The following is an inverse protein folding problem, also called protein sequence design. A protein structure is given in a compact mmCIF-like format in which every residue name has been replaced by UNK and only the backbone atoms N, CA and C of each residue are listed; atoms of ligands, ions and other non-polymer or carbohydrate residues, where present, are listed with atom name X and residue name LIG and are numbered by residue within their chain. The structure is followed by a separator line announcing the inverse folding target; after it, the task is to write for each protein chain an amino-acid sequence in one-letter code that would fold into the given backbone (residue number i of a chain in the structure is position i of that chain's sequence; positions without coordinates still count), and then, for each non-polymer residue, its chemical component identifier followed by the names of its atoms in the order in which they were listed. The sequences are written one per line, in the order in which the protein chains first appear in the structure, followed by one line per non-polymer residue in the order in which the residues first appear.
data_IF_210792457514
#
_entry.id   IF_210792457514
#
_cell.length_a   1.000
_cell.length_b   1.000
_cell.length_c   1.000
_cell.angle_alpha   90.00
_cell.angle_beta   90.00
_cell.angle_gamma   90.00
#
_symmetry.space_group_name_H-M   'P 1'
#
loop_
_entity.id
_entity.type
_entity.pdbx_description
1 polymer ?
#
# COMPACT_ATOMS: atom_id res chain seq x y z
N UNK A 1 -10.40 94.28 -16.32
CA UNK A 1 -9.55 93.47 -15.22
C UNK A 1 -10.36 92.24 -15.26
N UNK A 2 -9.96 91.44 -15.45
CA UNK A 2 -10.69 90.04 -15.80
C UNK A 2 -10.00 88.88 -16.23
N UNK A 3 -8.97 88.89 -17.06
CA UNK A 3 -8.08 88.04 -17.58
C UNK A 3 -7.17 87.18 -17.10
N UNK A 4 -6.68 87.90 -15.77
CA UNK A 4 -5.58 87.21 -14.55
C UNK A 4 -7.10 86.46 -13.57
N UNK A 5 -7.94 86.66 -13.97
CA UNK A 5 -8.49 85.87 -12.69
C UNK A 5 -9.46 84.72 -12.86
N UNK A 6 -9.52 84.46 -14.64
CA UNK A 6 -9.69 83.29 -15.68
C UNK A 6 -8.38 82.29 -15.80
N UNK A 7 -7.18 82.74 -15.74
CA UNK A 7 -6.03 82.06 -15.44
C UNK A 7 -5.62 81.18 -14.08
N UNK A 8 -6.55 82.43 -13.55
CA UNK A 8 -5.60 81.64 -11.86
C UNK A 8 -6.73 80.84 -11.59
N UNK A 9 -8.68 80.43 -12.12
CA UNK A 9 -9.06 79.91 -11.75
C UNK A 9 -8.92 78.41 -12.70
N UNK A 10 -8.37 78.50 -14.12
CA UNK A 10 -8.03 77.51 -15.14
C UNK A 10 -6.78 76.82 -14.23
N UNK A 11 -5.70 77.06 -13.90
CA UNK A 11 -4.48 76.67 -13.17
C UNK A 11 -5.09 76.05 -12.18
N UNK A 12 -5.56 76.71 -11.27
CA UNK A 12 -6.09 75.83 -10.23
C UNK A 12 -7.16 74.59 -10.44
N UNK A 13 -7.82 74.89 -11.17
CA UNK A 13 -8.51 73.38 -11.59
C UNK A 13 -7.94 72.23 -11.52
N UNK A 14 -6.70 72.69 -12.88
CA UNK A 14 -5.88 71.98 -13.38
C UNK A 14 -4.88 70.69 -12.55
N UNK A 15 -4.36 71.99 -11.40
CA UNK A 15 -3.69 71.17 -10.30
C UNK A 15 -4.41 70.87 -9.40
N UNK A 16 -5.70 71.09 -9.25
CA UNK A 16 -6.62 70.27 -7.86
C UNK A 16 -6.96 69.09 -8.94
N UNK A 17 -7.27 69.15 -10.42
CA UNK A 17 -7.12 67.89 -11.12
C UNK A 17 -6.49 66.62 -10.89
N UNK A 18 -4.88 67.50 -11.13
CA UNK A 18 -4.10 65.96 -11.12
C UNK A 18 -3.48 65.25 -9.65
N UNK A 19 -3.96 66.41 -8.38
CA UNK A 19 -3.80 65.95 -7.22
C UNK A 19 -4.89 65.03 -6.82
N UNK A 20 -6.08 65.31 -7.49
CA UNK A 20 -7.42 64.06 -7.36
C UNK A 20 -6.88 62.78 -8.37
N UNK A 21 -6.36 63.04 -9.22
CA UNK A 21 -5.83 61.71 -10.21
C UNK A 21 -4.97 61.35 -9.56
N UNK A 22 -3.43 61.90 -9.20
CA UNK A 22 -2.72 61.47 -8.56
C UNK A 22 -2.91 60.23 -7.32
N UNK A 23 -3.95 61.12 -6.47
CA UNK A 23 -4.92 60.13 -5.24
C UNK A 23 -5.19 58.89 -5.35
N UNK A 24 -6.46 59.16 -6.82
CA UNK A 24 -7.10 58.03 -6.90
C UNK A 24 -5.77 56.97 -7.99
N UNK A 25 -5.06 57.39 -8.75
CA UNK A 25 -4.01 56.23 -9.23
C UNK A 25 -3.45 55.69 -8.08
N UNK A 26 -3.08 56.50 -6.86
CA UNK A 26 -2.17 55.30 -6.16
C UNK A 26 -3.05 54.89 -4.82
N UNK A 27 -4.51 54.84 -4.75
CA UNK A 27 -5.15 53.84 -4.34
C UNK A 27 -5.64 53.21 -5.12
N UNK A 28 -5.64 52.88 -6.28
CA UNK A 28 -6.09 51.55 -6.90
C UNK A 28 -4.82 51.28 -7.65
N UNK A 29 -3.69 51.61 -7.77
CA UNK A 29 -2.47 50.60 -7.33
C UNK A 29 -2.33 49.84 -6.09
N UNK A 30 -2.58 50.34 -5.21
CA UNK A 30 -2.64 49.87 -3.36
C UNK A 30 -3.22 48.95 -3.45
N UNK A 31 -4.84 49.18 -3.86
CA UNK A 31 -6.09 47.98 -3.92
C UNK A 31 -5.84 46.64 -4.95
N UNK A 32 -5.12 47.16 -6.00
CA UNK A 32 -4.69 45.97 -7.05
C UNK A 32 -3.57 45.64 -6.48
N UNK A 33 -2.50 45.81 -5.64
CA UNK A 33 -1.68 45.44 -4.92
C UNK A 33 -2.00 44.35 -4.11
N UNK A 34 -2.41 44.98 -3.08
CA UNK A 34 -3.08 44.16 -1.73
C UNK A 34 -3.94 42.65 -2.56
N UNK A 35 -4.79 43.05 -3.56
CA UNK A 35 -5.27 41.73 -3.98
C UNK A 35 -4.54 40.98 -4.75
N UNK A 36 -3.93 40.95 -5.09
CA UNK A 36 -2.80 40.26 -5.59
C UNK A 36 -1.83 39.58 -4.93
N UNK A 37 -1.66 40.50 -3.68
CA UNK A 37 -0.53 39.92 -2.51
C UNK A 37 -1.78 38.50 -1.95
N UNK A 38 -2.83 38.77 -1.78
CA UNK A 38 -3.63 37.99 -1.24
C UNK A 38 -4.04 37.00 -2.43
N UNK A 39 -4.18 36.50 -3.13
CA UNK A 39 -4.34 35.71 -4.48
C UNK A 39 -3.39 34.76 -4.08
N UNK A 40 -2.04 35.20 -4.61
CA UNK A 40 -0.69 34.96 -3.98
C UNK A 40 -0.63 34.20 -2.89
N UNK A 41 -0.96 34.91 -1.21
CA UNK A 41 -0.87 33.83 -0.35
C UNK A 41 -1.84 33.19 -0.39
N UNK A 42 -3.11 33.16 -0.85
CA UNK A 42 -4.10 31.88 -0.96
C UNK A 42 -3.34 30.72 -2.01
N UNK A 43 -2.89 30.99 -3.21
CA UNK A 43 -1.92 30.24 -3.61
C UNK A 43 -0.97 29.18 -3.41
N UNK A 44 -0.18 30.04 -2.55
CA UNK A 44 1.10 29.31 -2.06
C UNK A 44 0.54 28.45 -0.59
N UNK A 45 -0.66 28.50 -0.06
CA UNK A 45 -1.15 27.81 1.07
C UNK A 45 -1.81 26.44 0.75
N UNK A 46 -2.64 26.80 -1.10
CA UNK A 46 -3.09 26.01 -1.58
C UNK A 46 -2.26 24.63 -2.10
N UNK A 47 -1.02 25.19 -3.14
CA UNK A 47 0.24 24.09 -3.51
C UNK A 47 0.98 23.72 -2.36
N UNK A 48 0.77 24.56 -1.05
CA UNK A 48 1.84 23.69 -0.09
C UNK A 48 1.17 22.52 1.17
N UNK A 49 -0.09 23.37 0.58
CA UNK A 49 -1.29 21.69 1.24
C UNK A 49 -1.25 20.93 0.09
N UNK A 50 -1.31 20.90 -0.99
CA UNK A 50 -1.28 19.72 -2.21
C UNK A 50 -0.09 19.10 -2.03
N UNK A 51 1.20 19.62 -1.60
CA UNK A 51 2.82 19.09 -1.81
C UNK A 51 2.35 18.44 -0.01
N UNK A 52 1.76 18.52 1.25
CA UNK A 52 1.67 17.82 1.62
C UNK A 52 1.23 16.72 1.45
N UNK A 53 -0.11 16.65 1.42
CA UNK A 53 -0.79 15.78 0.34
C UNK A 53 0.04 14.38 0.08
N UNK A 54 0.61 15.04 -1.24
CA UNK A 54 1.32 14.29 -2.12
C UNK A 54 2.81 13.65 -1.67
N UNK A 55 3.39 14.36 -0.54
CA UNK A 55 4.29 13.50 0.33
C UNK A 55 3.92 12.81 1.29
N UNK A 56 2.71 13.12 2.13
CA UNK A 56 1.70 11.86 2.48
C UNK A 56 1.53 10.76 1.95
N UNK A 57 1.12 10.63 0.79
CA UNK A 57 0.14 9.40 -0.01
C UNK A 57 2.19 8.95 -0.49
N UNK A 58 2.90 9.64 -0.65
CA UNK A 58 4.36 8.91 -1.30
C UNK A 58 5.02 8.28 0.21
N UNK A 59 4.81 8.54 1.19
CA UNK A 59 5.55 8.03 2.51
C UNK A 59 4.31 7.13 2.35
N UNK A 60 3.40 7.07 2.78
CA UNK A 60 2.47 5.78 3.16
C UNK A 60 2.46 4.38 2.29
N UNK A 61 2.75 5.20 1.02
CA UNK A 61 3.20 3.85 -0.06
C UNK A 61 4.42 3.27 -0.05
N UNK A 62 5.35 3.81 0.70
CA UNK A 62 7.08 3.66 0.65
C UNK A 62 6.98 2.46 1.81
N UNK A 63 5.89 3.09 2.77
CA UNK A 63 6.01 2.28 4.12
C UNK A 63 5.29 1.00 3.71
N UNK A 64 3.98 0.71 2.97
CA UNK A 64 3.80 -0.45 2.44
C UNK A 64 4.12 -1.11 1.75
N UNK A 65 5.01 -0.55 0.62
CA UNK A 65 6.25 -1.48 0.04
C UNK A 65 7.12 -1.61 0.64
N UNK A 66 7.76 -1.39 1.67
CA UNK A 66 9.32 -1.90 2.81
C UNK A 66 8.19 -2.85 3.74
N UNK A 67 6.77 -2.52 4.10
CA UNK A 67 6.20 -4.06 4.85
C UNK A 67 6.15 -5.01 3.53
N UNK A 68 5.86 -4.72 2.88
CA UNK A 68 5.49 -5.72 1.67
C UNK A 68 6.72 -6.70 0.99
N UNK A 69 7.24 -5.90 1.39
CA UNK A 69 9.35 -6.48 0.86
C UNK A 69 9.52 -8.00 2.23
N UNK A 70 9.05 -7.20 3.58
CA UNK A 70 9.39 -7.87 4.33
C UNK A 70 8.31 -9.25 4.96
N UNK A 71 7.55 -9.47 4.17
CA UNK A 71 6.54 -9.97 4.16
C UNK A 71 6.56 -11.27 2.94
N UNK A 72 7.35 -11.02 1.91
CA UNK A 72 7.71 -11.74 0.97
C UNK A 72 9.05 -12.70 1.63
N UNK A 73 9.65 -12.22 2.42
CA UNK A 73 11.02 -12.60 2.59
C UNK A 73 10.78 -13.57 3.93
N UNK A 74 9.84 -13.50 4.76
CA UNK A 74 9.07 -14.41 5.67
C UNK A 74 8.09 -16.15 4.39
N UNK A 75 7.57 -15.20 3.97
CA UNK A 75 6.94 -16.14 2.85
C UNK A 75 7.93 -17.09 2.29
N UNK A 76 8.73 -16.76 1.77
CA UNK A 76 10.04 -17.08 0.87
C UNK A 76 10.53 -18.39 1.62
N UNK A 77 10.71 -17.70 3.53
CA UNK A 77 10.79 -18.72 4.44
C UNK A 77 10.47 -20.13 4.22
N UNK A 78 9.14 -19.62 4.59
CA UNK A 78 7.89 -20.69 5.15
C UNK A 78 7.72 -21.61 3.60
N UNK A 79 7.94 -21.15 2.07
CA UNK A 79 7.65 -21.99 1.47
C UNK A 79 9.18 -22.73 0.76
N UNK A 80 9.70 -22.38 1.85
CA UNK A 80 11.50 -23.16 1.60
C UNK A 80 10.61 -24.68 2.82
N UNK A 81 10.34 -24.74 3.64
CA UNK A 81 10.02 -25.39 4.61
C UNK A 81 8.64 -26.04 4.50
N UNK A 82 7.60 -25.71 4.08
CA UNK A 82 6.39 -26.37 4.20
C UNK A 82 6.03 -27.76 3.97
N UNK A 83 6.97 -28.16 3.47
CA UNK A 83 7.01 -29.66 2.89
C UNK A 83 7.56 -30.29 4.45
N UNK A 84 8.04 -29.83 5.23
CA UNK A 84 8.51 -29.90 6.86
C UNK A 84 7.27 -29.74 7.87
N UNK A 85 6.47 -29.47 7.11
CA UNK A 85 5.12 -29.34 8.23
C UNK A 85 5.20 -30.56 8.99
N UNK A 86 5.51 -30.12 10.41
CA UNK A 86 5.07 -30.87 12.08
C UNK A 86 4.20 -31.94 11.78
N UNK A 87 3.78 -33.48 11.43
CA UNK A 87 2.88 -33.72 11.59
C UNK A 87 2.75 -34.93 12.95
N UNK A 88 1.52 -33.86 13.78
CA UNK A 88 1.32 -34.32 15.07
C UNK A 88 0.88 -36.32 15.19
N UNK A 89 0.36 -36.52 14.36
CA UNK A 89 -0.83 -37.42 14.38
C UNK A 89 0.19 -38.59 13.59
N UNK A 90 1.50 -38.38 13.54
CA UNK A 90 2.24 -39.46 12.96
C UNK A 90 3.25 -40.20 14.22
N UNK A 91 3.05 -41.20 14.99
CA UNK A 91 3.43 -41.64 16.03
C UNK A 91 5.40 -41.75 15.63
N UNK A 92 5.72 -41.83 14.30
CA UNK A 92 7.04 -41.26 14.08
C UNK A 92 6.96 -40.41 13.12
N UNK A 93 7.73 -39.34 13.65
CA UNK A 93 7.98 -38.13 12.34
C UNK A 93 9.07 -38.65 11.54
N UNK A 94 8.82 -38.69 10.17
CA UNK A 94 9.32 -38.86 9.41
C UNK A 94 10.61 -37.81 8.79
N UNK A 95 10.13 -36.53 9.00
CA UNK A 95 11.07 -35.47 8.78
C UNK A 95 11.76 -35.23 10.03
N UNK A 96 13.39 -34.81 9.73
CA UNK A 96 14.47 -34.48 10.55
C UNK A 96 13.66 -33.25 11.28
N UNK A 97 14.16 -33.21 12.78
CA UNK A 97 14.48 -32.83 13.86
C UNK A 97 14.26 -31.24 13.26
N UNK A 98 15.62 -31.00 12.65
CA UNK A 98 16.14 -29.60 12.33
C UNK A 98 14.94 -28.84 11.16
N UNK A 99 14.09 -29.35 10.30
CA UNK A 99 13.41 -29.58 9.59
C UNK A 99 12.00 -29.21 10.15
N UNK A 100 11.38 -29.48 11.02
CA UNK A 100 10.41 -29.31 11.45
C UNK A 100 10.73 -28.10 12.63
N UNK A 101 11.79 -27.80 13.61
CA UNK A 101 11.84 -26.88 13.40
C UNK A 101 12.17 -25.47 13.01
N UNK A 102 12.64 -25.30 11.81
CA UNK A 102 12.88 -24.79 10.66
C UNK A 102 11.41 -23.96 10.13
N UNK A 103 10.30 -25.02 9.84
CA UNK A 103 9.00 -25.00 9.60
C UNK A 103 8.37 -24.19 10.74
N UNK A 104 8.10 -25.00 12.07
CA UNK A 104 7.57 -24.18 13.22
C UNK A 104 8.39 -22.52 13.32
N UNK A 105 9.95 -22.31 12.98
CA UNK A 105 10.43 -20.43 13.05
C UNK A 105 10.09 -20.13 11.89
N UNK A 106 10.03 -20.78 10.53
CA UNK A 106 8.77 -19.96 9.47
C UNK A 106 7.15 -19.40 9.72
N UNK A 107 6.48 -20.46 10.35
CA UNK A 107 5.61 -20.04 10.46
C UNK A 107 4.96 -19.03 11.61
N UNK A 108 5.97 -19.24 13.21
CA UNK A 108 5.89 -18.09 13.63
C UNK A 108 6.26 -16.66 13.25
N UNK A 109 7.17 -16.88 12.77
CA UNK A 109 7.88 -15.73 11.90
C UNK A 109 6.70 -14.95 11.15
N UNK A 110 6.07 -15.53 10.16
CA UNK A 110 4.52 -14.86 9.42
C UNK A 110 3.62 -14.83 10.68
N UNK A 111 3.42 -14.94 11.67
CA UNK A 111 2.74 -14.82 12.67
C UNK A 111 2.95 -13.58 13.05
N UNK A 112 4.31 -13.69 13.40
CA UNK A 112 4.92 -12.01 13.52
C UNK A 112 4.26 -10.74 12.92
N UNK A 113 4.85 -11.35 11.68
CA UNK A 113 4.72 -9.86 10.16
C UNK A 113 3.59 -9.57 10.21
N UNK A 114 2.40 -10.83 10.55
CA UNK A 114 0.90 -10.30 10.63
C UNK A 114 0.46 -9.77 12.16
N UNK A 115 1.62 -9.28 12.87
CA UNK A 115 1.51 -8.14 14.06
C UNK A 115 1.72 -6.85 14.09
N UNK A 116 3.33 -7.10 13.36
CA UNK A 116 4.61 -5.93 13.12
C UNK A 116 3.74 -5.35 12.10
N UNK A 117 3.91 -5.91 10.59
CA UNK A 117 4.15 -5.38 9.29
C UNK A 117 3.16 -4.95 8.60
N UNK A 118 2.03 -5.93 9.04
CA UNK A 118 1.02 -6.14 8.51
C UNK A 118 -0.21 -4.69 8.01
N UNK A 119 0.33 -4.38 9.26
CA UNK A 119 -0.45 -2.93 9.67
C UNK A 119 -0.33 -1.54 8.38
N UNK A 120 1.16 -1.97 8.47
CA UNK A 120 1.58 -0.78 7.15
C UNK A 120 1.51 -1.01 6.08
N UNK A 121 0.77 -2.41 5.59
CA UNK A 121 -0.36 -2.47 4.22
C UNK A 121 -1.55 -1.36 4.11
N UNK A 122 -1.44 -0.62 3.17
CA UNK A 122 -2.84 0.16 2.74
C UNK A 122 -3.87 -1.17 2.39
N UNK A 123 -3.48 -1.96 1.66
CA UNK A 123 -4.60 -2.17 0.85
C UNK A 123 -5.25 -3.82 1.73
N UNK A 124 -6.70 -3.57 1.99
CA UNK A 124 -7.84 -4.27 2.54
C UNK A 124 -7.30 -5.96 2.25
N UNK A 125 -7.45 -6.07 0.92
CA UNK A 125 -7.50 -6.96 0.66
C UNK A 125 -6.30 -8.13 0.80
N UNK A 126 -5.08 -7.51 0.29
CA UNK A 126 -3.82 -8.15 0.62
C UNK A 126 -3.57 -8.38 1.73
N UNK A 127 -4.16 -7.46 3.21
CA UNK A 127 -4.30 -7.90 4.35
C UNK A 127 -4.92 -8.94 4.98
N UNK A 128 -6.08 -9.20 4.38
CA UNK A 128 -6.73 -10.46 3.93
C UNK A 128 -6.12 -11.51 3.70
N UNK A 129 -6.20 -11.40 2.55
CA UNK A 129 -5.18 -12.62 2.21
C UNK A 129 -4.23 -13.00 3.10
N UNK A 130 -3.13 -12.20 3.65
CA UNK A 130 -2.25 -12.78 4.21
C UNK A 130 -2.77 -13.43 5.45
N UNK A 131 -3.72 -12.82 6.16
CA UNK A 131 -4.23 -13.51 7.36
C UNK A 131 -5.02 -14.72 7.35
N UNK A 132 -5.61 -14.89 6.13
CA UNK A 132 -6.22 -16.07 5.88
C UNK A 132 -4.92 -17.25 5.28
N UNK A 133 -3.68 -16.84 4.80
CA UNK A 133 -2.37 -17.53 4.75
C UNK A 133 -1.85 -17.90 5.93
N UNK A 134 -1.81 -17.37 7.07
CA UNK A 134 -1.54 -17.43 8.56
C UNK A 134 -1.90 -18.76 9.10
N UNK A 135 -3.41 -18.78 8.78
CA UNK A 135 -4.61 -19.29 9.80
C UNK A 135 -4.72 -20.58 8.72
N UNK A 136 -4.18 -20.71 7.27
CA UNK A 136 -3.90 -21.95 6.62
C UNK A 136 -2.98 -22.72 6.86
N UNK A 137 -1.62 -22.16 6.83
CA UNK A 137 -0.57 -22.89 7.66
C UNK A 137 -0.74 -23.42 9.00
N UNK A 138 -1.15 -22.51 9.60
CA UNK A 138 -1.48 -23.26 11.08
C UNK A 138 -2.45 -24.54 11.31
N UNK A 139 -3.53 -24.73 10.63
CA UNK A 139 -4.34 -25.08 10.44
C UNK A 139 -3.64 -26.73 9.67
N UNK A 140 -3.11 -26.62 9.20
CA UNK A 140 -2.49 -27.86 8.02
C UNK A 140 -1.14 -28.42 9.29
N UNK A 141 -0.92 -27.24 9.96
CA UNK A 141 0.70 -27.77 10.77
C UNK A 141 0.25 -28.03 11.89
N UNK A 142 -0.99 -28.07 12.66
CA UNK A 142 -1.67 -28.05 14.28
C UNK A 142 -2.59 -28.85 14.14
N UNK A 143 -3.78 -28.45 13.56
CA UNK A 143 -4.94 -29.59 13.58
C UNK A 143 -5.38 -30.57 13.18
N UNK A 144 -4.71 -31.51 12.91
CA UNK A 144 -4.75 -32.44 12.83
C UNK A 144 -5.83 -32.90 11.54
N UNK A 145 -6.47 -31.67 11.09
CA UNK A 145 -7.61 -31.59 9.88
C UNK A 145 -7.17 -32.75 8.51
N UNK A 146 -7.59 -33.49 8.50
CA UNK A 146 -7.62 -34.88 7.28
C UNK A 146 -6.41 -35.47 7.04
N UNK A 147 -5.84 -36.56 8.12
CA UNK A 147 -4.90 -37.26 8.02
C UNK A 147 -4.85 -38.01 6.95
N UNK A 148 -5.82 -37.49 6.20
CA UNK A 148 -6.02 -39.08 4.98
C UNK A 148 -5.38 -38.40 3.78
N UNK A 149 -5.46 -36.72 3.84
CA UNK A 149 -5.35 -36.03 2.75
C UNK A 149 -4.14 -34.75 2.84
N UNK A 150 -3.05 -35.33 3.72
CA UNK A 150 -1.89 -34.20 4.30
C UNK A 150 -1.55 -33.33 3.04
N UNK A 151 -0.49 -34.45 2.33
CA UNK A 151 -0.03 -33.94 0.85
C UNK A 151 -0.68 -32.90 0.08
N UNK A 152 -2.15 -33.33 -0.32
CA UNK A 152 -2.79 -32.30 -0.81
C UNK A 152 -2.80 -31.23 -0.14
N UNK A 153 -3.43 -30.82 1.59
CA UNK A 153 -3.54 -29.64 2.55
C UNK A 153 -2.07 -28.91 2.40
N UNK A 154 -0.58 -29.91 1.95
CA UNK A 154 -0.02 -29.24 2.26
C UNK A 154 0.26 -28.22 0.23
N UNK A 155 -0.31 -28.88 -0.15
CA UNK A 155 0.02 -28.38 -1.61
C UNK A 155 -1.18 -27.22 -2.15
N UNK A 156 -2.26 -27.27 -1.46
CA UNK A 156 -2.66 -26.12 -1.04
C UNK A 156 -2.90 -25.17 -0.32
N UNK A 157 -1.71 -25.58 0.64
CA UNK A 157 -1.15 -24.32 1.72
C UNK A 157 -0.32 -23.37 0.74
N UNK A 158 0.51 -24.47 -0.45
CA UNK A 158 2.12 -23.50 -0.97
C UNK A 158 0.99 -23.15 -2.09
N UNK A 159 0.04 -23.54 -3.02
CA UNK A 159 -0.17 -22.59 -3.67
C UNK A 159 -1.28 -21.73 -3.57
N UNK A 160 -1.74 -21.60 -1.83
CA UNK A 160 -2.71 -20.37 -1.54
C UNK A 160 -1.36 -19.52 -1.00
N UNK A 161 -0.21 -19.82 -0.25
CA UNK A 161 1.62 -19.09 0.10
C UNK A 161 1.83 -18.09 -1.19
N UNK A 162 1.81 -19.09 -3.15
CA UNK A 162 2.33 -18.66 -4.13
C UNK A 162 0.94 -17.54 -4.34
N UNK A 163 -0.40 -17.18 -3.84
CA UNK A 163 -1.46 -16.46 -4.77
C UNK A 163 -0.75 -15.26 -3.64
N UNK A 164 -0.52 -15.34 -2.20
CA UNK A 164 -0.36 -14.07 -1.42
C UNK A 164 0.69 -13.02 -1.85
N UNK A 165 1.79 -14.25 -2.24
CA UNK A 165 3.25 -13.66 -2.71
C UNK A 165 2.69 -12.49 -4.06
N UNK A 166 2.25 -12.95 -5.09
CA UNK A 166 2.23 -12.30 -5.79
C UNK A 166 1.32 -11.12 -6.01
N UNK A 167 0.20 -11.17 -4.65
CA UNK A 167 -0.47 -10.06 -3.99
C UNK A 167 0.32 -8.98 -3.39
N UNK A 168 1.08 -8.97 -3.11
CA UNK A 168 2.28 -8.43 -1.89
C UNK A 168 3.16 -8.30 -3.34
N UNK A 169 3.67 -9.29 -4.27
CA UNK A 169 4.82 -8.14 -5.61
C UNK A 169 4.01 -7.38 -6.11
N UNK A 170 2.39 -7.42 -6.53
CA UNK A 170 1.62 -6.31 -6.92
C UNK A 170 1.87 -4.90 -6.48
N UNK A 171 1.43 -4.96 -4.93
CA UNK A 171 1.47 -3.92 -3.91
C UNK A 171 2.83 -3.17 -4.33
N UNK A 172 4.26 -3.88 -4.48
CA UNK A 172 5.32 -3.18 -4.84
C UNK A 172 5.69 -2.67 -6.16
N UNK A 173 4.90 -3.40 -6.33
CA UNK A 173 4.97 -2.73 -7.95
C UNK A 173 3.73 -1.74 -8.33
N UNK A 174 2.77 -1.85 -7.81
CA UNK A 174 2.11 -1.05 -7.93
C UNK A 174 0.64 -1.16 -8.74
N UNK A 175 1.19 -2.47 -9.17
CA UNK A 175 0.07 -2.75 -10.45
C UNK A 175 -1.25 -3.40 -9.70
N UNK A 176 -2.24 -4.00 -10.01
CA UNK A 176 -3.38 -4.09 -9.46
C UNK A 176 -3.86 -5.43 -9.03
N UNK A 177 -4.36 -5.71 -7.80
CA UNK A 177 -4.42 -6.87 -7.11
C UNK A 177 -4.91 -7.93 -7.91
N UNK A 178 -4.52 -9.27 -8.04
CA UNK A 178 -5.06 -10.29 -8.70
C UNK A 178 -6.79 -10.67 -8.03
N UNK A 179 -7.19 -10.51 -8.64
CA UNK A 179 -8.83 -11.29 -8.84
C UNK A 179 -8.75 -11.76 -7.31
N UNK A 180 -9.65 -11.68 -6.03
CA UNK A 180 -9.90 -12.10 -5.38
C UNK A 180 -10.89 -13.79 -5.63
N UNK A 181 -10.08 -14.55 -4.72
CA UNK A 181 -10.13 -16.53 -4.79
C UNK A 181 -10.20 -16.19 -3.37
N UNK A 182 -11.54 -17.64 -3.07
CA UNK A 182 -11.64 -17.56 -1.66
C UNK A 182 -10.39 -18.96 -1.73
N UNK A 183 -10.09 -18.83 0.15
CA UNK A 183 -9.03 -19.24 0.25
C UNK A 183 -9.55 -21.33 -0.06
N UNK A 184 -8.45 -22.16 0.28
CA UNK A 184 -8.10 -23.77 0.14
C UNK A 184 -9.55 -23.93 1.71
N UNK A 185 -10.41 -25.12 0.93
CA UNK A 185 -11.22 -25.88 2.11
C UNK A 185 -10.67 -26.66 2.32
N UNK A 186 -9.86 -27.09 3.63
CA UNK A 186 -8.67 -28.11 3.89
C UNK A 186 -9.79 -29.65 3.99
N UNK A 187 -10.52 -29.61 4.26
CA UNK A 187 -11.35 -30.82 5.07
C UNK A 187 -12.49 -31.36 3.39
N UNK A 188 -11.99 -30.25 2.38
CA UNK A 188 -13.04 -30.73 1.05
C UNK A 188 -12.58 -32.18 0.99
N UNK A 189 -13.26 -33.10 0.07
CA UNK A 189 -13.68 -34.13 -0.55
C UNK A 189 -12.56 -34.76 -1.81
N UNK A 190 -12.16 -33.23 -2.28
CA UNK A 190 -11.96 -33.63 -3.96
C UNK A 190 -10.12 -33.62 -3.49
N UNK A 191 -9.69 -33.96 -4.35
CA UNK A 191 -7.68 -34.83 -4.29
C UNK A 191 -7.05 -33.50 -4.95
N UNK A 192 -7.63 -32.90 -5.95
CA UNK A 192 -7.26 -31.80 -6.78
C UNK A 192 -6.53 -30.79 -5.59
N UNK A 193 -5.58 -30.00 -6.07
CA UNK A 193 -4.91 -28.89 -5.25
C UNK A 193 -5.39 -27.82 -5.46
N UNK A 194 -5.78 -27.05 -4.59
CA UNK A 194 -6.36 -25.62 -4.81
C UNK A 194 -4.96 -24.96 -5.99
N UNK A 195 -5.90 -23.94 -6.54
CA UNK A 195 -5.42 -23.44 -7.80
C UNK A 195 -6.31 -22.11 -8.16
N UNK A 196 -5.65 -21.08 -7.87
CA UNK A 196 -6.89 -19.62 -8.14
C UNK A 196 -6.89 -19.73 -10.14
N UNK A 197 -8.96 -19.54 -9.66
CA UNK A 197 -8.76 -19.99 -10.57
C UNK A 197 -8.33 -19.08 -12.31
N UNK A 198 -7.44 -18.47 -12.25
CA UNK A 198 -6.47 -17.58 -12.94
C UNK A 198 -4.98 -17.48 -12.72
N UNK A 199 -4.41 -18.45 -12.86
CA UNK A 199 -3.10 -18.56 -13.20
C UNK A 199 -2.14 -18.08 -14.07
N UNK A 200 -0.96 -17.14 -13.51
CA UNK A 200 0.13 -16.49 -14.60
C UNK A 200 0.65 -17.66 -15.33
N UNK A 201 1.20 -17.47 -16.37
CA UNK A 201 2.19 -18.47 -17.16
C UNK A 201 3.29 -18.79 -16.61
N UNK A 202 3.62 -17.83 -15.84
CA UNK A 202 5.26 -18.27 -14.96
C UNK A 202 5.14 -18.99 -13.24
N UNK A 203 3.43 -19.74 -13.36
CA UNK A 203 2.62 -19.63 -11.60
C UNK A 203 3.76 -21.20 -10.94
N UNK A 204 4.35 -21.63 -12.24
CA UNK A 204 5.02 -23.02 -11.72
C UNK A 204 6.11 -23.10 -11.13
N UNK A 205 6.16 -23.60 -9.73
CA UNK A 205 7.36 -23.62 -9.13
C UNK A 205 8.47 -23.10 -9.21
N UNK A 206 9.07 -22.19 -8.48
CA UNK A 206 10.12 -21.46 -8.40
C UNK A 206 11.42 -22.50 -8.54
N UNK A 207 10.78 -23.41 -7.35
CA UNK A 207 12.43 -24.43 -7.53
C UNK A 207 12.51 -24.87 -8.49
N UNK A 208 11.54 -25.77 -9.88
CA UNK A 208 11.34 -26.05 -10.85
C UNK A 208 12.83 -25.13 -11.93
N UNK A 209 12.84 -24.71 -11.45
CA UNK A 209 13.85 -23.93 -12.39
C UNK A 209 13.55 -23.13 -13.68
N UNK A 210 13.54 -21.67 -13.73
CA UNK A 210 14.16 -21.06 -14.93
C UNK A 210 15.47 -21.08 -15.21
#
# INVERSE_FOLDING_TARGET
MSFWAEIATQSLGALAGTLVGGAITVLVARWQTNRSITAQATLATAEHAASLRLDQVSQDRARSTDAARTLLERLADLYAWLPSLPDVSAETPYLSRHARDQCRHAMESLRRGMITDLYAISDHTARERYRELVRLAYDVGWREVGAGNRERQIRDAKHYLRYVQHSLEALIDGSPLPGHVEPPVLDRPEDEPWQPPVVPWYWGDPADGS
#
